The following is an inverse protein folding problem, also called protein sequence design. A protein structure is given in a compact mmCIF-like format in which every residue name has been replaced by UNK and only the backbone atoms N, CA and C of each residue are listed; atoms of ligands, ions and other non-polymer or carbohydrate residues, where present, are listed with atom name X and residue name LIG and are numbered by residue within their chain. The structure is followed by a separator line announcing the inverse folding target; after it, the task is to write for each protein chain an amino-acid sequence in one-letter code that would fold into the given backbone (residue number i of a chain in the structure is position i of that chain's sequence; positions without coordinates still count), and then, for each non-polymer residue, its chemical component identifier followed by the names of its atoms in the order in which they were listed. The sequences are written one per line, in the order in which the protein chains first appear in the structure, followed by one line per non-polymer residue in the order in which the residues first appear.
data_IF_679354928586
#
_entry.id   IF_679354928586
#
_cell.length_a   1.000
_cell.length_b   1.000
_cell.length_c   1.000
_cell.angle_alpha   90.00
_cell.angle_beta   90.00
_cell.angle_gamma   90.00
#
_symmetry.space_group_name_H-M   'P 1'
#
loop_
_entity.id
_entity.type
_entity.pdbx_description
1 polymer ?
#
# COMPACT_ATOMS: atom_id res chain seq x y z
N UNK A 1 -9.65 16.47 -11.70
CA UNK A 1 -7.76 16.42 -11.46
C UNK A 1 -7.63 15.09 -11.64
N UNK A 2 -6.82 14.72 -12.74
CA UNK A 2 -7.10 13.06 -13.26
C UNK A 2 -5.63 12.45 -12.83
N UNK A 3 -5.86 10.90 -12.79
CA UNK A 3 -4.65 10.38 -12.27
C UNK A 3 -4.55 9.81 -13.66
N UNK A 4 -3.42 8.94 -13.40
CA UNK A 4 -2.98 7.50 -14.00
C UNK A 4 -2.93 6.58 -13.43
N UNK A 5 -3.91 5.08 -14.21
CA UNK A 5 -3.64 3.90 -13.23
C UNK A 5 -3.27 2.95 -14.40
N UNK A 6 -2.83 2.00 -13.78
CA UNK A 6 -2.69 0.46 -14.48
C UNK A 6 -3.94 -0.39 -14.88
N UNK A 7 -4.98 -0.07 -13.78
CA UNK A 7 -5.93 -1.36 -14.01
C UNK A 7 -7.48 -0.46 -12.98
N UNK A 8 -8.35 -0.73 -13.32
CA UNK A 8 -9.72 0.00 -12.50
C UNK A 8 -9.25 -0.83 -10.67
N UNK A 9 -9.74 -0.16 -10.10
CA UNK A 9 -9.88 -0.66 -8.81
C UNK A 9 -10.44 -2.03 -8.50
N UNK A 10 -9.25 -2.54 -7.74
CA UNK A 10 -9.60 -4.08 -7.26
C UNK A 10 -9.98 -3.80 -5.67
N UNK A 11 -11.22 -4.32 -5.68
CA UNK A 11 -12.00 -4.57 -4.43
C UNK A 11 -11.53 -6.11 -3.83
N UNK A 12 -11.85 -6.42 -2.05
CA UNK A 12 -11.25 -7.60 -1.76
C UNK A 12 -10.48 -7.97 -1.88
N UNK A 13 -9.43 -7.39 -1.95
CA UNK A 13 -7.89 -7.92 -1.56
C UNK A 13 -7.80 -8.50 -0.16
N UNK A 14 -7.13 -9.38 0.11
CA UNK A 14 -6.80 -9.93 1.28
C UNK A 14 -4.84 -10.09 1.57
N UNK A 15 -4.39 -9.74 0.66
CA UNK A 15 -2.67 -10.05 0.32
C UNK A 15 -2.29 -8.10 0.49
N UNK A 16 -2.75 -7.22 0.34
CA UNK A 16 -2.26 -6.00 -0.13
C UNK A 16 -2.47 -5.28 1.07
N UNK A 17 -2.55 -5.58 2.54
CA UNK A 17 -2.23 -4.85 3.37
C UNK A 17 -3.43 -6.15 4.55
N UNK A 18 -3.16 -5.52 6.14
CA UNK A 18 -4.65 -6.29 6.85
C UNK A 18 -6.00 -5.86 6.35
N UNK A 19 -6.86 -6.80 6.53
CA UNK A 19 -8.40 -6.66 6.35
C UNK A 19 -8.42 -6.60 5.14
N UNK A 20 -9.89 -6.51 4.52
CA UNK A 20 -10.17 -6.88 3.37
C UNK A 20 -10.32 -5.08 2.39
N UNK A 21 -9.59 -5.22 1.68
CA UNK A 21 -9.33 -3.70 0.92
C UNK A 21 -9.70 -3.78 -0.57
N UNK A 22 -9.38 -2.43 -0.92
CA UNK A 22 -9.58 -1.97 -2.55
C UNK A 22 -8.26 -1.54 -3.02
N UNK A 23 -7.56 -2.17 -3.39
CA UNK A 23 -6.47 -1.56 -4.39
C UNK A 23 -6.54 -0.46 -5.57
N UNK A 24 -5.59 0.52 -5.22
CA UNK A 24 -5.24 1.11 -6.31
C UNK A 24 -4.11 1.12 -7.13
N UNK A 25 -4.66 1.16 -8.27
CA UNK A 25 -2.96 0.34 -8.74
C UNK A 25 -2.90 1.37 -9.55
N UNK A 26 -1.80 2.00 -9.49
CA UNK A 26 -1.26 3.68 -9.88
C UNK A 26 -0.34 3.11 -11.07
N UNK A 27 -0.23 4.15 -12.16
CA UNK A 27 0.62 3.72 -12.99
C UNK A 27 1.85 4.70 -13.04
N UNK A 28 3.24 4.51 -13.61
CA UNK A 28 4.74 4.68 -13.01
C UNK A 28 5.48 4.60 -12.06
N UNK A 29 6.29 4.17 -12.23
CA UNK A 29 7.36 3.88 -11.69
C UNK A 29 8.82 4.09 -11.85
N UNK A 30 9.94 4.49 -10.74
CA UNK A 30 11.61 4.77 -10.91
C UNK A 30 12.27 4.25 -11.07
N UNK A 31 11.85 3.13 -10.03
CA UNK A 31 12.73 2.32 -9.32
C UNK A 31 13.29 0.98 -10.25
N UNK A 32 12.71 0.61 -10.84
CA UNK A 32 12.51 -0.54 -12.18
C UNK A 32 13.38 -1.59 -11.35
N UNK A 33 13.12 -2.29 -10.29
CA UNK A 33 13.70 -3.40 -9.39
C UNK A 33 13.57 -4.74 -10.10
N UNK A 34 14.59 -5.22 -10.15
CA UNK A 34 14.94 -6.51 -10.35
C UNK A 34 13.78 -7.38 -10.43
N UNK A 35 12.99 -7.94 -11.36
CA UNK A 35 12.13 -8.72 -10.78
C UNK A 35 11.07 -8.41 -10.26
N UNK A 36 10.38 -7.07 -10.10
CA UNK A 36 9.92 -6.66 -9.69
C UNK A 36 7.84 -7.31 -10.30
N UNK A 37 6.90 -7.35 -9.28
CA UNK A 37 5.95 -8.20 -9.22
C UNK A 37 5.01 -7.70 -10.35
N UNK A 38 5.31 -6.16 -10.66
CA UNK A 38 4.21 -5.38 -11.52
C UNK A 38 5.01 -4.58 -12.64
N UNK A 39 5.61 -5.11 -13.35
CA UNK A 39 6.84 -4.94 -14.51
C UNK A 39 5.77 -3.61 -15.39
N UNK A 40 4.65 -4.21 -15.32
CA UNK A 40 4.05 -3.19 -16.60
C UNK A 40 3.38 -1.83 -16.26
N UNK A 41 3.33 -1.91 -14.82
CA UNK A 41 3.63 -0.52 -14.11
C UNK A 41 4.33 0.56 -14.04
N UNK A 42 5.61 0.06 -14.85
CA UNK A 42 6.78 0.81 -14.79
C UNK A 42 6.67 2.05 -15.88
N UNK A 43 6.25 2.17 -16.72
CA UNK A 43 5.94 2.71 -17.95
C UNK A 43 4.94 4.00 -17.56
N UNK A 44 5.92 4.97 -17.49
CA UNK A 44 4.76 6.38 -17.16
C UNK A 44 3.94 6.83 -18.28
N UNK A 45 3.91 6.65 -19.50
CA UNK A 45 2.81 6.13 -20.58
C UNK A 45 2.08 5.29 -20.69
N UNK A 46 1.82 4.31 -19.81
CA UNK A 46 0.97 3.13 -19.99
C UNK A 46 -0.03 3.05 -19.24
N UNK A 47 -0.87 2.08 -18.63
CA UNK A 47 -2.46 2.31 -18.17
C UNK A 47 -3.10 3.43 -18.94
N UNK A 48 -4.41 3.73 -18.12
CA UNK A 48 -4.78 4.44 -19.01
C UNK A 48 -5.22 6.27 -17.34
N UNK A 49 -5.61 7.17 -18.24
CA UNK A 49 -5.74 8.90 -17.83
C UNK A 49 -7.28 8.48 -17.16
N UNK A 50 -7.69 8.69 -15.95
CA UNK A 50 -8.91 8.89 -15.17
C UNK A 50 -9.40 9.97 -14.19
N UNK A 51 -10.50 10.69 -14.05
CA UNK A 51 -10.76 11.67 -13.21
C UNK A 51 -10.91 10.98 -12.18
N UNK A 52 -10.55 12.15 -10.90
CA UNK A 52 -10.85 11.71 -9.44
C UNK A 52 -11.88 11.77 -8.72
N UNK A 53 -13.23 12.27 -9.54
CA UNK A 53 -14.66 12.11 -9.43
C UNK A 53 -15.01 10.59 -9.74
N UNK A 54 -14.51 9.77 -10.86
CA UNK A 54 -14.88 8.59 -11.14
C UNK A 54 -14.27 7.76 -9.82
N UNK A 55 -13.19 7.90 -10.21
CA UNK A 55 -12.62 7.34 -8.66
C UNK A 55 -13.42 7.20 -7.41
N UNK A 56 -13.84 8.59 -7.09
CA UNK A 56 -14.59 8.68 -5.79
C UNK A 56 -15.99 8.00 -5.97
N UNK A 57 -17.10 8.45 -7.29
CA UNK A 57 -17.65 7.20 -7.39
C UNK A 57 -17.75 5.64 -7.35
N UNK A 58 -17.07 5.23 -7.86
CA UNK A 58 -16.90 3.68 -7.76
C UNK A 58 -16.22 3.33 -5.99
N UNK A 59 -15.05 4.39 -5.34
CA UNK A 59 -15.50 4.01 -4.11
C UNK A 59 -16.41 4.41 -3.10
N UNK A 60 -17.19 4.95 -3.49
CA UNK A 60 -18.92 5.07 -2.81
C UNK A 60 -19.65 3.64 -2.86
N UNK A 61 -19.37 3.52 -4.00
CA UNK A 61 -19.73 1.70 -4.33
C UNK A 61 -19.86 1.17 -3.16
N UNK A 62 -18.75 1.00 -2.71
CA UNK A 62 -17.45 -0.24 -1.90
C UNK A 62 -18.30 -0.79 -0.55
N UNK A 63 -18.32 -1.76 -0.40
CA UNK A 63 -19.12 -2.39 0.54
C UNK A 63 -17.89 -3.17 1.36
N UNK A 64 -17.98 -3.59 2.43
CA UNK A 64 -17.49 -4.40 3.48
C UNK A 64 -16.06 -4.08 3.45
N UNK A 65 -14.83 -2.98 3.09
CA UNK A 65 -13.68 -2.53 3.24
C UNK A 65 -13.47 -2.58 4.33
N UNK A 66 -12.32 -2.57 4.82
CA UNK A 66 -11.62 -2.38 5.49
C UNK A 66 -10.91 -0.74 5.36
N UNK A 67 -10.39 -0.91 4.52
CA UNK A 67 -9.38 -0.11 3.78
C UNK A 67 -9.28 -0.07 2.52
N UNK A 68 -8.20 1.31 1.54
CA UNK A 68 -7.68 1.13 1.02
C UNK A 68 -6.09 0.74 0.57
N UNK A 69 -5.35 0.53 -0.53
CA UNK A 69 -4.30 0.48 -0.63
C UNK A 69 -3.67 0.88 -1.69
N UNK A 70 -3.25 2.02 -1.53
CA UNK A 70 -2.07 2.56 -2.80
C UNK A 70 -1.08 2.05 -3.07
N UNK A 71 -1.11 1.05 -4.57
CA UNK A 71 0.26 0.22 -4.74
C UNK A 71 0.09 0.72 -6.49
N UNK A 72 0.58 -0.41 -7.48
CA UNK A 72 0.57 -0.54 -8.44
C UNK A 72 2.37 -0.26 -9.62
N UNK A 73 2.46 0.66 -9.95
CA UNK A 73 3.84 1.38 -9.96
C UNK A 73 4.66 1.73 -8.92
N UNK A 74 4.42 3.11 -8.26
CA UNK A 74 4.54 4.10 -7.21
C UNK A 74 3.98 5.10 -7.36
N UNK A 75 3.25 5.29 -5.64
CA UNK A 75 2.45 6.39 -5.53
C UNK A 75 2.58 7.36 -5.47
N UNK A 76 3.82 7.16 -5.40
CA UNK A 76 4.63 8.78 -4.65
C UNK A 76 5.50 9.26 -5.97
N UNK A 77 5.07 8.68 -7.05
CA UNK A 77 5.31 9.85 -8.51
C UNK A 77 4.02 10.28 -8.98
N UNK A 78 2.95 10.19 -7.79
CA UNK A 78 1.61 10.99 -8.76
C UNK A 78 0.78 11.40 -7.05
N UNK A 79 1.73 12.11 -6.17
CA UNK A 79 1.44 11.91 -4.75
C UNK A 79 0.46 13.10 -4.40
N UNK A 80 -0.24 14.30 -5.74
CA UNK A 80 -1.04 14.74 -5.27
C UNK A 80 -2.39 14.78 -5.38
N UNK A 81 -2.33 13.38 -6.68
CA UNK A 81 -3.47 12.48 -6.64
C UNK A 81 -3.73 11.36 -5.81
N UNK A 82 -2.78 10.80 -5.22
CA UNK A 82 -2.87 9.99 -4.18
C UNK A 82 -3.19 10.83 -3.15
N UNK A 83 -3.00 11.95 -2.42
CA UNK A 83 -3.16 12.35 -1.52
C UNK A 83 -4.52 12.70 -1.29
N UNK A 84 -5.47 12.78 -2.16
CA UNK A 84 -6.56 12.85 -2.37
C UNK A 84 -7.73 12.02 -2.44
N UNK A 85 -7.08 10.56 -2.69
CA UNK A 85 -7.91 9.93 -2.86
C UNK A 85 -7.91 9.00 -1.11
N UNK A 86 -6.87 9.29 -0.65
CA UNK A 86 -5.97 9.29 0.75
C UNK A 86 -7.64 9.61 1.58
N UNK A 87 -7.32 11.15 1.34
CA UNK A 87 -8.24 12.02 2.02
C UNK A 87 -10.21 11.51 1.89
N UNK A 88 -10.25 11.08 0.98
CA UNK A 88 -11.84 10.57 0.16
C UNK A 88 -12.09 8.99 0.89
N UNK A 89 -10.35 8.93 0.98
CA UNK A 89 -11.43 7.06 1.97
C UNK A 89 -10.86 7.40 3.30
N UNK A 90 -10.02 8.17 4.10
CA UNK A 90 -10.98 8.79 5.23
C UNK A 90 -12.35 8.93 5.31
N UNK A 91 -12.93 9.92 4.58
CA UNK A 91 -14.19 10.53 4.90
C UNK A 91 -14.98 9.29 5.00
N UNK A 92 -14.57 8.14 4.01
CA UNK A 92 -15.90 7.08 4.09
C UNK A 92 -15.07 5.82 5.24
N UNK A 93 -14.76 6.43 5.98
CA UNK A 93 -14.08 5.33 7.15
C UNK A 93 -13.25 4.46 7.05
N UNK A 94 -12.72 4.39 6.05
CA UNK A 94 -11.67 3.55 5.49
C UNK A 94 -10.06 3.86 5.84
N UNK A 95 -9.10 2.76 6.51
CA UNK A 95 -7.81 3.04 6.47
C UNK A 95 -6.83 2.99 5.28
N UNK A 96 -5.99 3.97 4.94
CA UNK A 96 -5.22 3.76 4.25
C UNK A 96 -3.79 3.16 4.56
N UNK A 97 -3.55 2.15 3.74
CA UNK A 97 -2.07 2.07 3.22
C UNK A 97 -1.48 2.29 1.61
N UNK A 98 0.00 2.29 2.03
CA UNK A 98 0.47 2.40 0.47
C UNK A 98 2.41 1.78 0.48
N UNK A 99 1.86 1.06 -0.79
CA UNK A 99 3.59 1.06 -0.93
C UNK A 99 4.20 1.36 -1.82
N UNK A 100 5.76 1.66 -1.54
CA UNK A 100 6.20 2.07 -2.10
C UNK A 100 7.63 2.07 -2.28
N UNK A 101 8.66 2.27 -3.13
CA UNK A 101 10.32 2.14 -3.52
C UNK A 101 10.95 3.16 -2.61
N UNK A 102 10.24 4.13 -2.18
CA UNK A 102 11.02 5.52 -1.51
C UNK A 102 11.28 4.88 0.08
N UNK A 103 11.91 4.99 0.37
CA UNK A 103 12.40 5.42 2.43
C UNK A 103 11.87 5.95 2.83
N UNK A 104 10.80 5.89 3.87
CA UNK A 104 10.18 6.70 4.61
C UNK A 104 10.58 8.19 5.11
N UNK A 105 12.17 8.37 5.47
CA UNK A 105 13.11 9.61 5.39
C UNK A 105 13.21 10.09 4.19
N UNK A 106 13.57 9.47 3.08
CA UNK A 106 13.56 10.14 1.50
C UNK A 106 12.31 10.96 1.27
N UNK A 107 11.10 10.48 1.58
CA UNK A 107 9.56 11.16 1.39
C UNK A 107 9.24 12.31 2.35
N UNK A 108 9.93 12.10 3.33
CA UNK A 108 10.27 13.56 4.19
C UNK A 108 10.56 14.67 3.83
N UNK A 109 11.89 14.59 2.88
CA UNK A 109 12.63 15.51 2.07
C UNK A 109 11.69 16.51 1.18
N UNK A 110 10.60 15.41 0.29
CA UNK A 110 9.85 16.15 -0.61
C UNK A 110 8.71 16.53 -0.48
N UNK A 111 7.92 17.44 -0.20
CA UNK A 111 6.78 18.86 0.34
C UNK A 111 5.53 17.73 -0.26
N UNK A 112 5.49 17.40 -1.68
CA UNK A 112 4.55 16.60 -2.01
C UNK A 112 3.78 15.16 -1.66
N UNK A 113 4.98 14.70 -1.58
CA UNK A 113 5.07 13.02 -0.80
C UNK A 113 5.10 13.18 0.69
N UNK A 114 5.70 13.80 1.25
CA UNK A 114 5.31 14.17 2.30
C UNK A 114 3.92 14.52 2.80
N UNK A 115 3.28 15.24 2.07
CA UNK A 115 1.61 15.73 2.27
C UNK A 115 1.11 14.03 2.11
N UNK A 116 1.41 13.59 0.95
CA UNK A 116 0.88 12.23 0.93
C UNK A 116 1.07 11.70 2.34
N UNK A 117 2.25 11.35 2.50
CA UNK A 117 2.85 9.67 3.69
C UNK A 117 1.88 10.65 4.88
N UNK A 118 1.14 12.31 5.32
CA UNK A 118 0.40 12.10 5.89
C UNK A 118 -0.74 12.22 6.70
N UNK A 119 -1.51 11.20 5.19
CA UNK A 119 -2.65 10.66 5.33
C UNK A 119 -2.53 9.35 5.03
N UNK A 120 -1.28 8.91 5.26
CA UNK A 120 -1.30 7.44 5.00
C UNK A 120 -1.53 6.70 6.54
N UNK A 121 -1.65 5.38 6.73
CA UNK A 121 -2.19 4.87 7.73
C UNK A 121 -0.56 3.96 8.33
N UNK A 122 -0.21 3.10 7.36
CA UNK A 122 0.37 2.11 6.99
C UNK A 122 1.23 2.39 5.89
N UNK A 123 2.51 2.38 6.08
CA UNK A 123 3.33 2.61 4.50
C UNK A 123 4.66 1.36 4.50
N UNK A 124 4.65 0.62 3.70
CA UNK A 124 5.30 -0.39 3.60
C UNK A 124 6.35 0.31 2.29
N UNK A 125 7.98 0.73 3.05
CA UNK A 125 8.37 1.43 2.25
C UNK A 125 9.75 0.43 1.73
N UNK A 126 10.47 0.77 0.61
CA UNK A 126 11.54 0.18 0.26
C UNK A 126 11.24 -0.74 -0.93
N UNK A 127 12.63 -0.52 -1.76
CA UNK A 127 12.54 -1.20 -2.92
C UNK A 127 12.44 -2.77 -3.05
N UNK A 128 11.72 -3.50 -3.40
CA UNK A 128 11.78 -4.92 -3.82
C UNK A 128 13.16 -5.41 -4.23
N UNK A 129 13.94 -6.33 -3.63
CA UNK A 129 15.34 -7.13 -3.65
C UNK A 129 14.68 -8.44 -4.00
N UNK A 130 14.96 -9.19 -4.68
CA UNK A 130 15.12 -10.61 -5.46
C UNK A 130 15.62 -11.11 -4.35
N UNK A 131 17.08 -11.69 -4.07
CA UNK A 131 17.55 -12.11 -2.84
C UNK A 131 17.35 -11.83 -1.40
N UNK A 132 16.39 -10.87 -1.01
CA UNK A 132 15.81 -11.23 0.11
C UNK A 132 13.80 -11.57 -0.04
N UNK A 133 13.59 -11.84 -1.38
CA UNK A 133 12.43 -12.42 -1.47
C UNK A 133 12.07 -13.61 -0.39
N UNK A 134 10.47 -13.65 0.31
CA UNK A 134 10.16 -14.66 1.01
C UNK A 134 8.46 -14.44 0.30
N UNK A 135 8.03 -15.50 0.91
CA UNK A 135 6.56 -15.80 0.68
C UNK A 135 6.01 -15.78 1.86
N UNK A 136 6.83 -15.93 2.65
CA UNK A 136 6.08 -16.00 4.69
C UNK A 136 6.15 -14.74 5.23
N UNK A 137 6.49 -13.69 4.64
CA UNK A 137 6.78 -12.10 4.73
C UNK A 137 5.15 -12.26 5.15
N UNK A 138 5.04 -10.99 6.02
CA UNK A 138 3.62 -9.94 6.05
C UNK A 138 3.50 -8.82 5.16
N UNK A 139 2.89 -8.83 4.18
CA UNK A 139 2.37 -7.76 3.53
C UNK A 139 3.59 -6.80 2.83
N UNK A 140 4.46 -7.75 2.64
CA UNK A 140 5.78 -7.17 2.34
C UNK A 140 6.77 -8.60 1.02
N UNK A 141 7.22 -7.76 -0.38
CA UNK A 141 7.75 -8.51 -0.81
C UNK A 141 9.15 -9.04 -0.87
N UNK A 142 10.36 -8.55 -0.20
CA UNK A 142 11.30 -8.73 0.50
C UNK A 142 11.73 -8.24 1.80
N UNK A 143 12.63 -8.89 3.02
CA UNK A 143 13.10 -8.87 4.04
C UNK A 143 13.32 -7.31 3.98
N UNK A 144 14.19 -6.94 3.67
CA UNK A 144 14.87 -5.38 3.28
C UNK A 144 13.40 -4.21 3.71
N UNK A 145 12.06 -4.85 3.42
CA UNK A 145 11.06 -3.96 3.32
C UNK A 145 10.58 -3.72 4.80
N UNK A 146 10.77 -2.20 5.30
CA UNK A 146 9.51 -2.05 6.54
C UNK A 146 7.95 -1.82 6.52
N UNK A 147 7.30 -2.32 7.30
CA UNK A 147 6.11 -1.91 7.70
C UNK A 147 5.77 -1.05 9.00
N UNK A 148 5.22 0.32 8.19
CA UNK A 148 5.67 1.76 9.39
C UNK A 148 4.15 2.17 9.86
N UNK A 149 3.83 2.45 11.21
CA UNK A 149 2.52 3.08 11.74
C UNK A 149 3.41 4.57 11.54
N UNK A 150 2.82 5.18 10.69
CA UNK A 150 3.01 6.47 9.97
C UNK A 150 2.57 7.51 11.16
N UNK A 151 1.35 7.26 11.74
CA UNK A 151 1.25 7.94 12.84
C UNK A 151 1.95 7.97 13.97
N UNK A 152 2.33 7.20 14.16
CA UNK A 152 3.37 7.05 15.16
C UNK A 152 4.92 7.22 14.83
N UNK A 153 5.24 7.00 13.94
CA UNK A 153 6.50 7.43 13.43
C UNK A 153 6.26 9.20 13.06
N UNK A 154 5.54 9.82 12.52
CA UNK A 154 5.55 11.29 12.47
C UNK A 154 5.44 11.47 13.89
N UNK A 155 4.90 11.37 15.09
CA UNK A 155 4.77 11.81 16.26
C UNK A 155 5.69 11.54 16.82
N UNK A 156 6.44 10.54 16.95
CA UNK A 156 7.86 10.42 17.45
C UNK A 156 9.38 10.95 16.61
N UNK A 157 9.40 11.77 15.34
CA UNK A 157 9.98 12.23 14.84
C UNK A 157 11.06 11.00 14.45
N UNK A 158 10.62 9.89 14.71
CA UNK A 158 11.29 8.22 13.53
C UNK A 158 10.62 7.19 13.17
N UNK A 159 11.31 6.40 12.56
CA UNK A 159 10.22 5.44 12.22
C UNK A 159 9.89 4.14 13.12
N UNK A 160 8.61 3.94 13.25
CA UNK A 160 8.11 3.27 14.58
C UNK A 160 7.38 1.68 13.09
N UNK A 161 8.27 0.79 13.05
CA UNK A 161 7.82 -0.45 12.41
C UNK A 161 6.49 -1.14 13.11
N UNK A 162 5.29 -1.67 12.88
CA UNK A 162 4.33 -2.87 13.58
C UNK A 162 4.78 -3.76 14.01
N UNK A 163 5.04 -3.88 15.09
CA UNK A 163 5.57 -5.47 15.66
C UNK A 163 5.27 -6.60 15.00
N UNK A 164 4.20 -6.79 15.07
CA UNK A 164 3.38 -7.86 14.90
C UNK A 164 3.23 -8.26 13.20
N UNK A 165 3.40 -7.55 12.10
CA UNK A 165 4.35 -7.69 11.12
C UNK A 165 5.73 -7.75 11.03
N UNK A 166 6.55 -7.76 12.20
CA UNK A 166 7.84 -8.26 11.70
C UNK A 166 8.23 -9.24 12.17
N UNK A 167 9.32 -10.35 10.87
CA UNK A 167 9.68 -11.75 11.23
C UNK A 167 8.72 -12.27 9.78
N UNK A 168 8.18 -13.63 10.00
CA UNK A 168 7.87 -14.26 8.78
C UNK A 168 6.85 -14.66 9.94
N UNK A 169 5.37 -15.18 9.10
CA UNK A 169 4.25 -15.68 9.18
C UNK A 169 4.69 -16.87 9.72
N UNK A 170 4.28 -17.48 10.76
CA UNK A 170 4.32 -18.61 11.94
C UNK A 170 3.02 -19.37 11.31
N UNK A 171 3.34 -20.08 9.84
CA UNK A 171 2.30 -20.91 9.57
C UNK A 171 2.60 -22.42 10.62
N UNK A 172 1.02 -22.65 11.21
CA UNK A 172 0.85 -23.64 12.75
C UNK A 172 0.66 -22.77 13.94
N UNK A 173 0.37 -21.84 13.71
CA UNK A 173 -0.39 -21.34 15.10
C UNK A 173 -1.93 -20.89 14.82
N UNK A 174 -2.11 -20.64 13.44
CA UNK A 174 -3.92 -20.49 13.00
C UNK A 174 -4.57 -22.06 13.59
N UNK A 175 -3.64 -23.17 13.12
CA UNK A 175 -4.20 -24.46 13.08
C UNK A 175 -4.22 -25.09 14.66
N UNK A 176 -4.16 -24.11 15.36
CA UNK A 176 -3.89 -24.59 17.41
C UNK A 176 -4.94 -24.39 17.84
N UNK A 177 -5.40 -23.52 17.48
CA UNK A 177 -7.08 -23.18 18.67
C UNK A 177 -8.13 -23.91 17.58
N UNK A 178 -8.97 -24.39 18.57
CA UNK A 178 -9.62 -25.34 18.61
C UNK A 178 -9.65 -26.80 17.66
N UNK A 179 -9.37 -27.44 19.12
CA UNK A 179 -10.16 -29.31 18.56
C UNK A 179 -11.25 -28.99 19.03
N UNK A 180 -11.96 -28.36 19.47
CA UNK A 180 -13.48 -28.68 19.83
C UNK A 180 -14.38 -28.19 18.92
N UNK A 181 -14.27 -28.23 17.77
CA UNK A 181 -14.77 -27.96 16.25
C UNK A 181 -14.86 -28.92 15.26
N UNK A 182 -14.95 -30.06 16.19
CA UNK A 182 -14.75 -31.46 14.84
C UNK A 182 -15.01 -32.68 15.70
N UNK A 183 -16.33 -32.83 16.34
CA UNK A 183 -17.20 -33.80 16.62
C UNK A 183 -18.46 -33.90 16.01
#
# INVERSE_FOLDING_TARGET
MTIRLASTLQPDSIVDGEGIRTVVWTQGCLHHCPFCHNPQTHDFNGGYVVELDDIFKEMNKLRGQDGITLSGGDPMVQPLQCLEIAKYAHKLGLNVWCYTGYLYEDILKNEKQKALLEEVDVLVDGKFLIDERSLDLYYKGSANQRIIDVKESLKQNMVVEIPRYKGKKIFGQMYKKDKSLFI
#
